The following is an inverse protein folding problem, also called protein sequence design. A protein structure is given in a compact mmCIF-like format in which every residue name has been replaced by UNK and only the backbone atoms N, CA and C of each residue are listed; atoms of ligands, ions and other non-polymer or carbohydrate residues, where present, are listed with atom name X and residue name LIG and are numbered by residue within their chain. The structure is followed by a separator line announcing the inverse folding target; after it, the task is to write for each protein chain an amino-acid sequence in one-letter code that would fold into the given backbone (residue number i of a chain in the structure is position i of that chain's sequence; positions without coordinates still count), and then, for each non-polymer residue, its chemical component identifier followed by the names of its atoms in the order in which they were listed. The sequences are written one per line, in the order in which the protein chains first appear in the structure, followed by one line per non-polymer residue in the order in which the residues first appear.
data_IF_937600449218
#
_entry.id   IF_937600449218
#
_cell.length_a   1.000
_cell.length_b   1.000
_cell.length_c   1.000
_cell.angle_alpha   90.00
_cell.angle_beta   90.00
_cell.angle_gamma   90.00
#
_symmetry.space_group_name_H-M   'P 1'
#
loop_
_entity.id
_entity.type
_entity.pdbx_description
1 polymer ?
#
# COMPACT_ATOMS: atom_id res chain seq x y z
N UNK A 1 -18.00 -2.88 -15.80
CA UNK A 1 -17.34 -1.70 -16.11
C UNK A 1 -16.93 -1.55 -14.85
N UNK A 2 -15.78 -0.98 -15.14
CA UNK A 2 -14.66 -0.08 -13.56
C UNK A 2 -15.48 1.04 -13.32
N UNK A 3 -15.70 1.12 -11.61
CA UNK A 3 -16.68 2.54 -11.70
C UNK A 3 -15.45 3.54 -11.23
N UNK A 4 -14.94 4.30 -11.32
CA UNK A 4 -13.66 5.31 -10.62
C UNK A 4 -14.37 6.16 -9.22
N UNK A 5 -13.21 5.63 -8.18
CA UNK A 5 -13.67 6.56 -6.90
C UNK A 5 -12.84 7.76 -6.78
N UNK A 6 -12.91 8.80 -6.25
CA UNK A 6 -11.68 9.85 -5.29
C UNK A 6 -11.37 9.05 -4.40
N UNK A 7 -9.91 9.42 -4.21
CA UNK A 7 -9.13 9.19 -3.33
C UNK A 7 -7.87 8.08 -3.50
N UNK A 8 -7.37 7.81 -1.87
CA UNK A 8 -6.32 6.94 -2.11
C UNK A 8 -6.38 5.12 -1.74
N UNK A 9 -5.53 4.53 -1.46
CA UNK A 9 -5.76 2.90 -1.66
C UNK A 9 -6.57 2.48 -0.16
N UNK A 10 -7.26 3.81 0.56
CA UNK A 10 -8.09 3.52 1.28
C UNK A 10 -9.87 3.73 1.35
N UNK A 11 -9.80 4.35 0.09
CA UNK A 11 -11.35 5.31 -0.95
C UNK A 11 -12.21 3.79 -0.51
N UNK A 12 -11.60 2.35 -1.00
CA UNK A 12 -11.93 0.86 -1.37
C UNK A 12 -12.49 0.87 0.19
N UNK A 13 -13.91 0.13 0.67
CA UNK A 13 -14.10 -0.49 1.76
C UNK A 13 -13.35 -1.62 2.37
N UNK A 14 -13.39 -1.96 3.49
CA UNK A 14 -12.46 -2.99 3.91
C UNK A 14 -10.67 -3.23 3.88
N UNK A 15 -10.01 -1.81 3.37
CA UNK A 15 -8.63 -1.55 3.01
C UNK A 15 -8.64 -0.19 4.53
N UNK A 16 -7.68 -0.49 5.09
CA UNK A 16 -6.55 0.45 5.77
C UNK A 16 -5.41 0.53 5.34
N UNK A 17 -4.42 1.86 5.81
CA UNK A 17 -3.11 2.04 5.55
C UNK A 17 -2.97 2.60 6.77
N UNK A 18 -1.18 2.55 6.96
CA UNK A 18 -0.25 3.42 7.88
C UNK A 18 0.95 3.55 7.20
N UNK A 19 1.21 4.64 7.77
CA UNK A 19 2.70 5.10 7.49
C UNK A 19 3.56 5.18 8.79
N UNK A 20 4.95 5.27 8.75
CA UNK A 20 6.42 5.34 10.13
C UNK A 20 7.09 6.16 9.37
N UNK A 21 7.74 6.54 10.32
CA UNK A 21 9.36 6.67 10.40
C UNK A 21 9.98 5.58 10.74
N UNK A 22 10.51 4.68 10.10
CA UNK A 22 10.98 3.38 10.76
C UNK A 22 12.59 3.18 10.82
N UNK A 23 12.90 4.70 10.22
CA UNK A 23 14.08 5.08 10.15
C UNK A 23 15.68 3.89 9.18
N UNK A 24 14.90 3.96 8.13
CA UNK A 24 15.74 3.09 7.09
C UNK A 24 16.20 4.41 6.02
N UNK A 25 15.62 5.60 5.71
CA UNK A 25 15.81 6.79 5.56
C UNK A 25 16.19 7.56 6.42
N UNK A 26 16.49 8.90 5.84
CA UNK A 26 17.09 10.28 6.52
C UNK A 26 15.79 10.52 7.71
N UNK A 27 16.04 11.16 8.90
CA UNK A 27 15.35 11.55 9.95
C UNK A 27 14.08 12.48 9.55
N UNK A 28 13.58 11.47 10.30
CA UNK A 28 11.97 12.45 9.89
C UNK A 28 11.24 12.00 8.77
N UNK A 29 11.77 11.20 8.50
CA UNK A 29 10.89 10.88 6.95
C UNK A 29 9.93 9.49 7.02
N UNK A 30 8.76 9.55 6.67
CA UNK A 30 7.58 8.62 6.79
C UNK A 30 8.60 7.46 5.37
N UNK A 31 9.04 6.32 5.63
CA UNK A 31 9.70 5.94 4.75
C UNK A 31 9.25 4.45 4.75
N UNK A 32 8.40 3.55 5.93
CA UNK A 32 7.73 2.61 5.55
C UNK A 32 6.25 2.95 5.09
N UNK A 33 5.53 2.36 4.78
CA UNK A 33 4.18 2.18 4.29
C UNK A 33 3.47 1.11 4.08
N UNK A 34 2.19 0.71 5.16
CA UNK A 34 1.14 -0.61 5.17
C UNK A 34 0.19 -0.80 4.79
N UNK A 35 -0.06 -1.57 3.87
CA UNK A 35 -1.81 -2.01 3.22
C UNK A 35 -2.12 -3.24 4.11
N UNK A 36 -3.61 -2.43 4.58
CA UNK A 36 -4.17 -3.93 5.44
C UNK A 36 -5.30 -4.34 5.22
N UNK A 37 -5.69 -5.56 4.75
CA UNK A 37 -7.25 -5.84 5.12
C UNK A 37 -7.37 -6.78 6.12
N UNK A 38 -8.33 -6.19 7.50
CA UNK A 38 -9.36 -6.92 7.71
C UNK A 38 -9.87 -8.35 7.46
N UNK A 39 -9.70 -8.61 6.44
CA UNK A 39 -10.42 -9.98 6.29
C UNK A 39 -10.03 -10.56 4.58
N UNK A 40 -8.92 -11.99 4.78
CA UNK A 40 -9.00 -12.30 3.49
C UNK A 40 -9.60 -11.61 1.84
N UNK A 41 -7.92 -11.44 1.49
CA UNK A 41 -8.69 -10.46 0.11
C UNK A 41 -7.69 -11.16 -0.86
N UNK A 42 -8.39 -10.89 -2.25
CA UNK A 42 -7.71 -11.41 -3.17
C UNK A 42 -6.66 -10.77 -3.89
N UNK A 43 -5.49 -11.15 -4.07
CA UNK A 43 -4.01 -10.47 -4.55
C UNK A 43 -3.75 -10.95 -5.94
N UNK A 44 -2.84 -9.94 -6.52
CA UNK A 44 -2.53 -10.49 -7.71
C UNK A 44 -1.15 -9.50 -7.29
N UNK A 45 0.52 -9.86 -8.27
CA UNK A 45 1.48 -9.60 -8.17
C UNK A 45 2.09 -9.84 -9.49
N UNK A 46 2.51 -8.59 -10.06
CA UNK A 46 3.61 -8.96 -10.98
C UNK A 46 4.97 -8.29 -10.10
N UNK A 47 5.93 -8.72 -11.17
CA UNK A 47 7.54 -8.06 -10.59
C UNK A 47 8.77 -7.94 -11.62
N UNK A 48 9.46 -6.81 -11.60
CA UNK A 48 10.34 -6.74 -12.48
C UNK A 48 11.23 -7.96 -13.23
N UNK A 49 11.40 -7.87 -14.35
CA UNK A 49 11.86 -8.84 -15.18
C UNK A 49 13.47 -8.76 -15.02
N UNK A 50 14.09 -7.77 -14.31
CA UNK A 50 15.63 -7.33 -14.19
C UNK A 50 16.02 -8.23 -13.67
N UNK A 51 17.03 -8.36 -13.47
CA UNK A 51 18.24 -9.62 -12.82
C UNK A 51 19.01 -9.05 -11.57
N UNK A 52 19.27 -7.98 -11.81
CA UNK A 52 19.22 -7.08 -10.44
C UNK A 52 18.56 -6.70 -9.25
#
# INVERSE_FOLDING_TARGET
MIKEIQGGVTAAKGFMAASAAAGIKYQNREDMAMIYSPSPCRSAGTFTTNIV
#
